data_IF_748509261092
#
_entry.id   IF_748509261092
#
_cell.length_a   1.000
_cell.length_b   1.000
_cell.length_c   1.000
_cell.angle_alpha   90.00
_cell.angle_beta   90.00
_cell.angle_gamma   90.00
#
_symmetry.space_group_name_H-M   'P 1'
#
loop_
_entity.id
_entity.type
_entity.pdbx_description
1 polymer ?
#
# COMPACT_ATOMS: atom_id res chain seq x y z
N UNK A 1 -6.42 -0.31 -46.76
CA UNK A 1 -7.14 0.83 -46.13
C UNK A 1 -8.41 0.43 -45.30
N UNK A 2 -7.68 0.89 -43.84
CA UNK A 2 -8.61 1.02 -43.13
C UNK A 2 -9.01 1.99 -42.58
N UNK A 3 -10.35 2.55 -42.37
CA UNK A 3 -11.24 3.44 -42.47
C UNK A 3 -10.63 3.90 -41.10
N UNK A 4 -10.06 5.18 -41.03
CA UNK A 4 -9.77 5.57 -39.55
C UNK A 4 -11.14 6.58 -39.09
N UNK A 5 -11.78 5.63 -38.61
CA UNK A 5 -13.09 6.52 -37.58
C UNK A 5 -12.30 7.37 -36.70
N UNK A 6 -12.21 8.44 -37.13
CA UNK A 6 -12.05 9.85 -35.94
C UNK A 6 -13.41 9.91 -35.19
N UNK A 7 -13.38 9.53 -33.94
CA UNK A 7 -14.64 10.23 -33.57
C UNK A 7 -14.48 11.07 -32.68
N UNK A 8 -14.41 12.30 -33.23
CA UNK A 8 -14.87 13.83 -33.37
C UNK A 8 -15.72 13.82 -32.07
N UNK A 9 -15.13 13.49 -30.71
CA UNK A 9 -16.32 14.09 -29.50
C UNK A 9 -15.11 15.35 -29.18
N UNK A 10 -15.73 16.57 -29.11
CA UNK A 10 -15.15 17.78 -27.86
C UNK A 10 -15.46 17.34 -26.75
N UNK A 11 -14.13 17.69 -25.69
CA UNK A 11 -14.92 17.44 -24.44
C UNK A 11 -14.15 18.67 -23.71
N UNK A 12 -14.95 19.58 -23.01
CA UNK A 12 -14.56 20.70 -22.46
C UNK A 12 -13.58 20.04 -20.98
N UNK A 13 -12.49 20.22 -21.32
CA UNK A 13 -11.41 19.75 -20.74
C UNK A 13 -10.57 21.18 -20.08
N UNK A 14 -10.80 22.01 -20.94
CA UNK A 14 -10.05 23.62 -20.09
C UNK A 14 -10.61 23.61 -18.91
N UNK A 15 -11.81 23.40 -18.37
CA UNK A 15 -12.45 23.78 -17.04
C UNK A 15 -12.10 22.42 -16.25
N UNK A 16 -11.34 21.59 -16.15
CA UNK A 16 -10.80 20.26 -15.85
C UNK A 16 -9.56 20.60 -15.56
N UNK A 17 -8.86 21.30 -16.34
CA UNK A 17 -7.15 21.79 -15.87
C UNK A 17 -6.69 22.06 -15.00
N UNK A 18 -5.55 22.18 -14.50
CA UNK A 18 -4.65 22.82 -13.80
C UNK A 18 -4.58 24.42 -14.73
N UNK A 19 -4.82 25.63 -14.05
CA UNK A 19 -4.10 26.96 -14.52
C UNK A 19 -2.40 26.24 -14.80
N UNK A 20 -1.12 25.79 -14.32
CA UNK A 20 -0.26 25.33 -14.63
C UNK A 20 -0.10 24.61 -15.73
N UNK A 21 -1.20 23.42 -15.85
CA UNK A 21 -1.23 22.42 -17.40
C UNK A 21 -1.83 23.09 -18.51
N UNK A 22 -2.83 24.32 -18.29
CA UNK A 22 -2.92 25.23 -19.15
C UNK A 22 -1.68 26.08 -19.67
N UNK A 23 -1.53 26.60 -18.91
CA UNK A 23 -0.01 27.40 -19.04
C UNK A 23 1.12 26.59 -20.06
N UNK A 24 0.95 25.55 -19.68
CA UNK A 24 2.18 24.68 -20.10
C UNK A 24 1.96 24.90 -21.44
N UNK A 25 0.42 24.10 -21.86
CA UNK A 25 -0.09 23.03 -23.29
C UNK A 25 0.29 24.70 -24.28
N UNK A 26 -0.70 25.98 -23.78
CA UNK A 26 -0.44 27.10 -24.70
C UNK A 26 0.18 27.36 -25.11
N UNK A 27 1.59 27.61 -23.97
CA UNK A 27 2.88 28.46 -24.63
C UNK A 27 3.75 26.79 -25.77
N UNK A 28 3.51 25.73 -25.89
CA UNK A 28 4.10 24.79 -26.55
C UNK A 28 3.07 24.95 -27.95
N UNK A 29 1.81 24.67 -27.07
CA UNK A 29 1.30 25.24 -29.03
C UNK A 29 1.38 26.91 -29.54
N UNK A 30 1.70 28.07 -29.16
CA UNK A 30 2.42 29.14 -29.32
C UNK A 30 3.75 29.16 -29.96
N UNK A 31 4.65 27.93 -29.18
CA UNK A 31 6.02 28.03 -30.12
C UNK A 31 6.33 26.95 -31.36
N UNK A 32 4.52 26.44 -31.96
CA UNK A 32 4.35 25.60 -32.95
C UNK A 32 4.32 23.93 -32.45
N UNK A 33 4.24 23.75 -31.50
CA UNK A 33 4.52 22.37 -31.13
C UNK A 33 2.95 21.80 -30.49
N UNK A 34 2.62 20.58 -30.48
CA UNK A 34 1.28 19.95 -30.35
C UNK A 34 1.90 19.61 -28.72
N UNK A 35 0.69 19.28 -27.96
CA UNK A 35 0.75 19.52 -26.62
C UNK A 35 -0.58 18.70 -26.21
N UNK A 36 -0.70 17.46 -25.83
CA UNK A 36 -1.77 16.71 -25.27
C UNK A 36 -1.79 16.65 -23.90
N UNK A 37 -3.25 16.46 -22.97
CA UNK A 37 -3.17 15.71 -21.63
C UNK A 37 -2.97 13.96 -22.19
N UNK A 38 -2.60 13.27 -21.32
CA UNK A 38 -2.66 11.64 -21.73
C UNK A 38 -2.64 10.94 -20.79
N UNK A 39 -2.94 9.87 -20.22
CA UNK A 39 -2.42 8.86 -19.57
C UNK A 39 -3.60 8.32 -17.99
N UNK A 40 -3.42 8.99 -17.18
CA UNK A 40 -3.84 8.08 -16.19
C UNK A 40 -4.66 10.31 -15.54
N UNK A 41 -4.42 11.43 -16.20
CA UNK A 41 -5.06 12.97 -16.09
C UNK A 41 -6.09 12.87 -16.60
N UNK A 42 -5.68 12.00 -18.39
CA UNK A 42 -6.86 12.61 -19.01
C UNK A 42 -8.04 11.55 -18.73
N UNK A 43 -7.86 10.09 -18.10
CA UNK A 43 -8.86 8.77 -17.97
C UNK A 43 -9.24 9.26 -16.58
N UNK A 44 -8.60 9.84 -15.24
CA UNK A 44 -9.16 10.56 -14.18
C UNK A 44 -10.14 11.42 -14.78
N UNK A 45 -10.05 12.54 -15.56
CA UNK A 45 -11.38 13.60 -15.97
C UNK A 45 -11.85 13.02 -16.41
N UNK A 46 -12.25 12.06 -17.26
CA UNK A 46 -13.06 11.24 -18.32
C UNK A 46 -13.84 10.64 -17.49
N UNK A 47 -13.51 9.98 -16.39
CA UNK A 47 -13.90 9.86 -15.02
C UNK A 47 -14.85 10.37 -13.58
N UNK A 48 -14.80 11.84 -14.21
CA UNK A 48 -15.42 12.73 -13.23
C UNK A 48 -14.79 12.79 -12.24
N UNK A 49 -13.17 11.93 -12.20
CA UNK A 49 -12.24 12.12 -10.55
C UNK A 49 -11.59 13.39 -10.64
N UNK A 50 -10.99 14.13 -9.02
CA UNK A 50 -9.94 14.49 -9.19
C UNK A 50 -8.53 14.20 -9.89
N UNK A 51 -8.12 15.15 -10.16
CA UNK A 51 -6.69 15.23 -10.87
C UNK A 51 -5.85 15.84 -10.35
N UNK A 52 -4.39 14.85 -9.82
CA UNK A 52 -3.52 16.24 -9.22
C UNK A 52 -2.28 16.25 -9.60
N UNK A 53 -1.99 15.40 -10.74
CA UNK A 53 -0.90 15.25 -11.67
C UNK A 53 -1.41 15.15 -13.03
N UNK A 54 -1.06 15.96 -13.52
CA UNK A 54 -1.09 16.42 -14.92
C UNK A 54 -0.16 15.78 -16.10
N UNK A 55 -0.05 14.86 -16.62
CA UNK A 55 1.09 14.27 -17.56
C UNK A 55 0.18 15.22 -19.28
N UNK A 56 1.78 15.88 -19.17
CA UNK A 56 1.50 16.71 -20.89
C UNK A 56 2.59 15.29 -21.90
N UNK A 57 1.93 15.02 -23.00
CA UNK A 57 2.86 14.51 -24.18
C UNK A 57 2.72 15.62 -25.17
N UNK A 58 3.70 15.90 -26.10
CA UNK A 58 4.20 16.91 -26.80
C UNK A 58 5.33 15.96 -27.91
N UNK A 59 5.20 16.91 -29.38
CA UNK A 59 6.04 17.00 -30.71
C UNK A 59 7.66 17.85 -30.12
N UNK A 60 7.27 18.50 -29.11
CA UNK A 60 8.87 19.35 -28.57
C UNK A 60 9.40 18.58 -28.03
N UNK A 61 11.25 18.11 -28.44
CA UNK A 61 12.35 17.37 -28.00
C UNK A 61 12.57 17.83 -26.70
N UNK A 62 13.01 17.20 -25.76
CA UNK A 62 13.75 18.07 -24.60
C UNK A 62 14.58 19.28 -24.77
N UNK A 63 15.03 19.38 -25.16
CA UNK A 63 16.23 20.40 -25.59
C UNK A 63 15.24 21.63 -25.64
N UNK A 64 14.39 21.69 -26.72
CA UNK A 64 13.28 22.51 -27.17
C UNK A 64 12.37 22.93 -26.07
N UNK A 65 11.85 21.86 -25.20
CA UNK A 65 11.06 22.12 -23.91
C UNK A 65 11.37 22.84 -23.18
N UNK A 66 13.16 22.53 -22.85
CA UNK A 66 13.68 23.78 -21.68
C UNK A 66 14.00 25.21 -22.64
N UNK A 67 14.30 25.36 -23.77
CA UNK A 67 14.46 26.35 -24.94
C UNK A 67 12.90 27.25 -24.46
N UNK A 68 11.52 26.56 -24.92
CA UNK A 68 10.34 27.17 -24.11
C UNK A 68 9.99 27.68 -22.96
N UNK A 69 10.60 27.53 -22.45
CA UNK A 69 10.47 27.45 -20.49
C UNK A 69 11.90 27.79 -20.09
N UNK A 70 12.74 28.88 -20.65
CA UNK A 70 13.46 29.20 -20.42
C UNK A 70 13.45 29.91 -19.14
N UNK A 71 12.37 30.59 -19.15
CA UNK A 71 11.84 31.68 -17.69
C UNK A 71 11.76 31.11 -16.39
N UNK A 72 11.34 29.43 -16.91
CA UNK A 72 10.99 28.78 -15.54
C UNK A 72 12.55 28.15 -15.08
N UNK A 73 11.68 27.56 -13.50
CA UNK A 73 12.88 26.56 -13.28
C UNK A 73 12.25 25.17 -13.97
N UNK A 74 13.61 24.76 -15.10
CA UNK A 74 12.97 23.33 -15.46
C UNK A 74 14.21 22.66 -15.05
N UNK A 75 13.55 21.18 -14.42
CA UNK A 75 14.32 19.77 -13.94
C UNK A 75 14.77 19.09 -14.76
N UNK A 76 15.24 19.02 -15.35
CA UNK A 76 15.49 17.57 -16.49
C UNK A 76 15.64 16.02 -16.11
N UNK A 77 15.36 15.52 -15.06
CA UNK A 77 15.01 14.88 -14.54
C UNK A 77 14.51 13.15 -15.55
N UNK A 78 14.70 13.63 -16.83
CA UNK A 78 14.09 12.29 -17.32
C UNK A 78 14.73 12.47 -19.02
N UNK A 79 15.22 12.94 -19.05
CA UNK A 79 15.96 13.30 -20.55
C UNK A 79 16.40 12.38 -21.26
N UNK A 80 17.09 11.28 -20.73
CA UNK A 80 17.02 10.03 -21.24
C UNK A 80 16.03 9.20 -21.50
N UNK A 81 14.42 9.63 -21.44
CA UNK A 81 13.53 8.64 -21.01
C UNK A 81 12.35 9.80 -22.32
N UNK A 82 12.87 11.11 -22.47
CA UNK A 82 12.31 12.81 -23.24
C UNK A 82 11.47 12.83 -22.39
N UNK A 83 11.77 13.36 -20.90
CA UNK A 83 10.58 13.70 -20.17
C UNK A 83 11.71 14.92 -19.70
N UNK A 84 10.84 15.93 -19.42
CA UNK A 84 11.32 17.45 -18.42
C UNK A 84 10.24 17.62 -17.94
N UNK A 85 10.69 18.15 -16.37
CA UNK A 85 9.28 18.62 -15.80
C UNK A 85 9.72 19.89 -15.24
N UNK A 86 8.57 20.82 -15.73
CA UNK A 86 8.65 22.45 -15.75
C UNK A 86 7.94 22.73 -14.57
N UNK A 87 8.42 23.72 -13.74
CA UNK A 87 7.79 24.19 -12.32
C UNK A 87 7.13 25.58 -12.61
N UNK A 88 5.99 25.47 -13.03
CA UNK A 88 5.32 26.82 -13.68
C UNK A 88 4.23 26.96 -11.91
N UNK A 89 4.58 28.13 -11.91
CA UNK A 89 4.08 28.76 -9.93
C UNK A 89 4.25 27.98 -8.93
N UNK A 90 5.50 27.27 -9.14
CA UNK A 90 6.58 26.51 -8.16
C UNK A 90 5.64 24.73 -8.20
N UNK A 91 4.89 24.42 -9.20
CA UNK A 91 4.29 23.95 -9.47
C UNK A 91 4.78 22.94 -10.37
N UNK A 92 5.19 21.30 -10.45
CA UNK A 92 5.43 20.70 -11.20
C UNK A 92 4.73 20.47 -12.23
N UNK A 93 5.17 20.71 -13.76
CA UNK A 93 4.25 20.11 -14.89
C UNK A 93 5.46 19.11 -15.63
N UNK A 94 4.94 17.22 -15.71
CA UNK A 94 6.04 16.61 -16.29
C UNK A 94 5.20 16.77 -17.37
N UNK A 95 6.15 16.63 -18.94
CA UNK A 95 6.28 17.50 -20.61
C UNK A 95 7.32 16.24 -20.91
N UNK A 96 6.46 15.29 -21.44
CA UNK A 96 7.25 14.19 -22.15
C UNK A 96 7.09 14.21 -23.96
N UNK A 97 8.34 13.67 -24.55
CA UNK A 97 8.57 13.91 -26.07
C UNK A 97 7.93 12.94 -26.46
N UNK A 98 6.55 12.94 -27.57
CA UNK A 98 6.37 11.84 -28.32
C UNK A 98 7.29 10.86 -28.69
N UNK A 99 7.46 9.67 -28.21
CA UNK A 99 8.01 8.49 -28.34
C UNK A 99 7.62 7.24 -28.84
N UNK A 100 8.80 6.66 -29.49
CA UNK A 100 8.42 4.97 -30.03
C UNK A 100 9.31 4.00 -29.30
N UNK A 101 9.14 3.24 -28.96
CA UNK A 101 9.89 2.36 -28.18
C UNK A 101 9.90 1.03 -28.76
N UNK A 102 11.11 -0.30 -29.03
CA UNK A 102 11.34 -1.32 -30.06
C UNK A 102 12.23 -2.23 -29.15
N UNK A 103 12.13 -3.29 -29.03
CA UNK A 103 12.80 -4.34 -28.37
C UNK A 103 12.93 -4.32 -26.55
N UNK A 104 12.72 -5.28 -25.83
CA UNK A 104 12.88 -5.47 -24.45
C UNK A 104 13.56 -6.62 -24.20
N UNK A 105 15.05 -6.63 -24.30
CA UNK A 105 15.31 -7.32 -24.31
C UNK A 105 15.55 -8.08 -22.65
N UNK A 106 15.67 -6.87 -22.14
CA UNK A 106 15.53 -7.31 -20.16
C UNK A 106 13.96 -7.40 -19.66
N UNK A 107 12.86 -7.37 -20.49
CA UNK A 107 11.89 -7.57 -19.96
C UNK A 107 11.08 -6.23 -19.35
N UNK A 108 12.18 -5.31 -19.26
CA UNK A 108 11.82 -3.80 -18.65
C UNK A 108 11.82 -2.53 -19.33
N UNK A 109 13.13 -2.69 -20.07
CA UNK A 109 13.81 -1.55 -20.89
C UNK A 109 13.32 -1.62 -22.09
N UNK A 110 13.09 -0.77 -23.01
CA UNK A 110 12.99 -0.30 -24.35
C UNK A 110 14.83 -0.21 -24.90
N UNK A 111 15.41 -1.56 -25.55
CA UNK A 111 16.47 -1.34 -26.26
C UNK A 111 16.72 -0.22 -26.83
N UNK A 112 15.48 0.45 -27.60
CA UNK A 112 15.68 1.70 -28.43
C UNK A 112 14.46 2.91 -27.77
N UNK A 113 14.83 3.73 -27.67
CA UNK A 113 13.76 4.97 -27.55
C UNK A 113 14.02 5.57 -28.62
N UNK A 114 13.04 5.92 -29.66
CA UNK A 114 13.01 7.00 -30.13
C UNK A 114 11.91 8.02 -30.56
N UNK A 115 12.29 9.23 -30.82
CA UNK A 115 11.45 10.33 -30.51
C UNK A 115 10.19 10.26 -31.68
N UNK A 116 9.13 9.94 -31.61
CA UNK A 116 8.18 10.02 -32.51
C UNK A 116 7.84 11.18 -32.97
N UNK A 117 7.30 11.29 -34.07
CA UNK A 117 6.83 11.89 -35.12
C UNK A 117 5.34 12.02 -35.10
N UNK A 118 4.61 11.64 -34.04
CA UNK A 118 3.15 11.64 -34.24
C UNK A 118 2.52 11.22 -32.88
N UNK A 119 1.54 11.71 -32.31
CA UNK A 119 0.72 11.10 -30.79
C UNK A 119 0.14 10.23 -31.14
N UNK A 120 -0.06 9.48 -32.05
CA UNK A 120 -0.54 8.41 -32.01
C UNK A 120 0.54 6.96 -31.83
N UNK A 121 1.74 6.78 -32.56
CA UNK A 121 2.85 6.47 -32.16
C UNK A 121 3.27 6.40 -30.64
N UNK A 122 2.95 7.35 -30.04
CA UNK A 122 3.08 7.48 -28.66
C UNK A 122 1.92 6.83 -27.78
N UNK A 123 0.75 6.65 -27.91
CA UNK A 123 0.00 5.99 -27.68
C UNK A 123 -0.34 4.58 -27.92
N UNK A 124 0.31 4.40 -28.93
CA UNK A 124 0.61 2.69 -29.31
C UNK A 124 0.94 2.03 -28.29
N UNK A 125 2.44 2.71 -27.72
CA UNK A 125 3.24 1.66 -26.90
C UNK A 125 2.78 1.65 -25.44
N UNK A 126 1.95 2.77 -25.49
CA UNK A 126 0.64 2.50 -23.52
C UNK A 126 0.70 0.97 -23.14
N UNK A 127 0.44 0.73 -22.00
CA UNK A 127 -0.02 -0.41 -21.57
C UNK A 127 -1.77 -0.46 -21.65
N UNK A 128 -2.65 0.23 -21.25
CA UNK A 128 -4.33 0.15 -21.62
C UNK A 128 -4.78 1.15 -22.56
N UNK A 129 -5.84 0.76 -22.98
CA UNK A 129 -6.59 1.66 -23.79
C UNK A 129 -7.03 2.76 -22.80
N UNK A 130 -7.32 2.92 -21.80
CA UNK A 130 -8.07 3.46 -21.24
C UNK A 130 -7.10 4.75 -21.00
N UNK A 131 -5.54 4.47 -20.69
CA UNK A 131 -4.37 5.82 -20.58
C UNK A 131 -4.25 5.58 -22.32
N UNK A 132 -4.28 4.97 -23.26
CA UNK A 132 -3.95 5.50 -24.30
C UNK A 132 -4.59 6.17 -25.24
N UNK A 133 -5.29 7.36 -24.77
CA UNK A 133 -6.18 8.67 -24.95
C UNK A 133 -4.87 9.75 -25.02
N UNK A 134 -5.36 10.34 -25.96
CA UNK A 134 -5.21 12.18 -25.84
C UNK A 134 -5.77 12.94 -25.91
N UNK A 135 -5.43 14.42 -25.17
CA UNK A 135 -6.94 15.69 -25.94
C UNK A 135 -5.89 16.86 -25.37
N UNK A 136 -6.04 17.41 -27.15
CA UNK A 136 -5.89 18.91 -26.53
C UNK A 136 -6.16 19.85 -25.92
N UNK A 137 -6.02 21.30 -25.70
CA UNK A 137 -6.60 21.93 -24.51
C UNK A 137 -7.68 22.54 -25.25
N UNK A 138 -7.94 22.60 -27.23
CA UNK A 138 -8.87 22.95 -27.37
C UNK A 138 -10.10 21.83 -27.57
N UNK A 139 -9.72 20.79 -26.91
CA UNK A 139 -11.09 19.71 -26.43
C UNK A 139 -10.91 18.80 -27.43
N UNK A 140 -10.02 18.22 -28.91
CA UNK A 140 -9.83 17.72 -29.46
C UNK A 140 -9.30 16.21 -29.03
N UNK A 141 -9.91 15.33 -29.14
CA UNK A 141 -9.70 14.39 -28.61
C UNK A 141 -8.94 13.04 -29.61
N UNK A 142 -7.83 12.27 -29.24
CA UNK A 142 -7.68 11.02 -29.90
C UNK A 142 -7.99 10.12 -29.20
N UNK A 143 -8.56 9.15 -29.52
CA UNK A 143 -8.88 7.52 -28.96
C UNK A 143 -8.68 6.39 -30.25
N UNK A 144 -7.83 6.28 -30.33
CA UNK A 144 -7.63 5.01 -31.74
C UNK A 144 -7.41 3.92 -31.01
N UNK A 145 -7.67 3.50 -29.74
CA UNK A 145 -8.14 2.24 -29.38
C UNK A 145 -9.12 1.82 -28.39
N UNK A 146 -10.09 2.49 -28.39
CA UNK A 146 -11.02 2.63 -27.86
C UNK A 146 -11.51 3.25 -26.31
N UNK A 147 -10.42 3.65 -25.50
CA UNK A 147 -10.22 4.19 -24.37
C UNK A 147 -11.36 4.37 -23.35
N UNK A 148 -12.34 5.36 -24.32
CA UNK A 148 -13.59 5.72 -24.09
C UNK A 148 -14.78 5.50 -23.72
N UNK A 149 -14.78 3.71 -24.49
CA UNK A 149 -15.91 2.99 -24.39
C UNK A 149 -15.21 1.75 -23.23
N UNK A 150 -14.07 1.88 -23.14
CA UNK A 150 -13.68 0.45 -22.35
C UNK A 150 -13.95 1.37 -20.98
N UNK A 151 -13.76 2.56 -20.56
CA UNK A 151 -13.97 2.95 -19.82
C UNK A 151 -15.61 2.74 -19.35
N UNK A 152 -16.21 3.52 -20.01
CA UNK A 152 -17.81 2.96 -20.25
C UNK A 152 -18.22 1.92 -20.17
N UNK A 153 -17.39 1.18 -20.41
CA UNK A 153 -18.16 -0.29 -20.17
C UNK A 153 -17.47 -1.19 -18.28
N UNK A 154 -16.52 -0.35 -18.03
CA UNK A 154 -15.24 -0.48 -17.13
C UNK A 154 -14.77 -1.93 -17.25
N UNK A 155 -13.82 -1.56 -18.26
CA UNK A 155 -12.98 -2.86 -18.64
C UNK A 155 -11.17 -1.82 -18.40
N UNK A 156 -10.61 -3.30 -18.01
CA UNK A 156 -9.00 -2.93 -18.65
C UNK A 156 -8.37 -3.95 -19.78
N UNK A 157 -8.66 -3.05 -20.74
CA UNK A 157 -7.78 -3.58 -22.06
C UNK A 157 -6.50 -3.28 -22.47
N UNK A 158 -5.32 -4.19 -22.75
CA UNK A 158 -4.59 -3.65 -23.33
C UNK A 158 -4.27 -3.35 -24.70
N UNK A 159 -3.38 -2.34 -24.89
CA UNK A 159 -3.30 -2.09 -26.00
C UNK A 159 -2.89 -2.93 -27.10
N UNK A 160 -3.50 -2.97 -27.95
CA UNK A 160 -2.82 -4.11 -29.25
C UNK A 160 -2.89 -5.57 -28.49
N UNK A 161 -2.15 -6.60 -28.75
CA UNK A 161 -1.97 -7.98 -28.13
C UNK A 161 -1.65 -7.63 -27.09
N UNK A 162 -1.96 -8.43 -25.91
CA UNK A 162 -2.16 -8.53 -24.72
C UNK A 162 -0.32 -9.37 -24.17
N UNK A 163 -0.46 -10.69 -25.16
CA UNK A 163 0.70 -10.86 -25.02
C UNK A 163 2.30 -10.78 -25.40
N UNK A 164 2.50 -9.93 -25.96
CA UNK A 164 3.41 -8.69 -26.60
C UNK A 164 3.16 -8.05 -25.64
N UNK A 165 2.86 -7.11 -25.14
CA UNK A 165 2.66 -6.02 -24.00
C UNK A 165 2.90 -6.08 -22.96
N UNK A 166 2.13 -7.91 -22.45
CA UNK A 166 3.29 -8.44 -20.93
C UNK A 166 5.17 -8.84 -20.97
N UNK A 167 4.99 -9.39 -22.31
CA UNK A 167 6.38 -9.80 -22.70
C UNK A 167 7.79 -8.47 -22.75
N UNK A 168 6.65 -7.09 -22.94
CA UNK A 168 7.81 -6.26 -23.21
C UNK A 168 8.20 -5.55 -21.99
N UNK A 169 7.05 -5.58 -20.79
CA UNK A 169 7.39 -5.63 -19.22
C UNK A 169 6.19 -5.76 -18.56
N UNK A 170 7.04 -7.24 -17.58
CA UNK A 170 6.11 -8.05 -16.51
C UNK A 170 5.60 -7.42 -15.65
N UNK A 171 5.40 -6.08 -15.41
CA UNK A 171 5.18 -5.37 -14.32
C UNK A 171 3.53 -4.58 -14.99
N UNK A 172 3.13 -5.06 -16.06
CA UNK A 172 2.24 -4.52 -16.65
C UNK A 172 0.62 -5.49 -16.38
N UNK A 173 1.44 -6.77 -15.98
CA UNK A 173 0.66 -7.84 -15.46
C UNK A 173 -0.24 -7.01 -13.84
N UNK A 174 0.87 -6.69 -13.03
CA UNK A 174 0.01 -6.20 -12.10
C UNK A 174 -0.68 -4.88 -11.78
N UNK A 175 -0.25 -3.98 -12.91
CA UNK A 175 -0.46 -3.15 -13.23
C UNK A 175 -2.35 -3.15 -13.70
N UNK A 176 -2.28 -3.79 -14.41
CA UNK A 176 -4.06 -4.53 -14.80
C UNK A 176 -4.30 -4.62 -13.76
N UNK A 177 -3.80 -6.08 -12.80
CA UNK A 177 -4.47 -5.86 -11.43
C UNK A 177 -4.87 -4.90 -10.58
N UNK A 178 -4.13 -4.53 -10.60
CA UNK A 178 -4.11 -3.20 -9.41
C UNK A 178 -4.92 -1.97 -10.01
N UNK A 179 -5.30 -1.94 -11.69
CA UNK A 179 -6.41 -1.11 -12.28
C UNK A 179 -7.78 -1.13 -12.27
N UNK A 180 -7.65 -3.32 -11.86
CA UNK A 180 -8.55 -3.95 -11.91
C UNK A 180 -9.57 -3.28 -10.53
N UNK A 181 -8.18 -3.23 -9.23
CA UNK A 181 -8.75 -3.49 -7.93
C UNK A 181 -8.69 -1.67 -7.71
N UNK A 182 -8.49 -1.14 -8.30
CA UNK A 182 -8.69 0.84 -7.54
C UNK A 182 -9.67 1.35 -8.42
N UNK A 183 -9.63 0.58 -9.41
CA UNK A 183 -10.68 1.63 -10.31
C UNK A 183 -12.41 0.63 -10.51
N UNK A 184 -12.28 -0.73 -9.79
CA UNK A 184 -13.69 -1.59 -9.96
C UNK A 184 -13.83 -1.92 -11.21
N UNK A 185 -12.85 -2.21 -12.14
CA UNK A 185 -12.81 -2.34 -13.33
C UNK A 185 -12.99 -3.78 -13.47
N UNK A 186 -13.41 -5.14 -14.66
CA UNK A 186 -13.18 -6.01 -14.86
C UNK A 186 -12.07 -6.11 -15.91
N UNK A 187 -11.17 -7.10 -15.67
CA UNK A 187 -10.10 -7.42 -16.75
C UNK A 187 -10.44 -7.98 -18.19
N UNK A 188 -10.43 -7.93 -19.29
CA UNK A 188 -10.67 -8.08 -20.31
C UNK A 188 -10.42 -9.48 -20.97
N UNK A 189 -11.51 -10.30 -21.09
CA UNK A 189 -10.70 -11.93 -21.25
C UNK A 189 -9.20 -11.95 -22.15
N UNK A 190 -9.44 -11.72 -22.92
CA UNK A 190 -8.08 -11.86 -23.44
C UNK A 190 -7.03 -11.49 -22.83
N UNK A 191 -6.90 -9.76 -22.34
CA UNK A 191 -5.99 -9.75 -21.27
C UNK A 191 -5.88 -10.48 -20.19
N UNK A 192 -6.86 -11.45 -19.39
CA UNK A 192 -6.84 -12.19 -18.28
C UNK A 192 -6.34 -13.05 -18.82
N UNK A 193 -6.51 -13.64 -19.49
CA UNK A 193 -6.09 -15.03 -20.26
C UNK A 193 -4.06 -14.74 -20.32
N UNK A 194 -3.81 -14.03 -21.19
CA UNK A 194 -2.18 -13.13 -20.80
C UNK A 194 -2.19 -12.80 -20.06
N UNK A 195 -2.79 -12.61 -18.88
CA UNK A 195 -2.24 -12.72 -17.41
C UNK A 195 -1.91 -13.89 -16.72
N UNK A 196 -2.63 -14.85 -16.40
CA UNK A 196 -2.06 -16.41 -16.69
C UNK A 196 -1.19 -17.20 -17.19
N UNK A 197 -1.46 -17.05 -18.33
CA UNK A 197 -0.13 -17.02 -19.48
C UNK A 197 1.54 -16.44 -19.46
N UNK A 198 1.34 -15.42 -18.71
CA UNK A 198 2.70 -14.95 -18.56
C UNK A 198 2.99 -14.06 -17.45
N UNK A 199 2.48 -15.02 -16.36
CA UNK A 199 2.48 -14.66 -14.51
C UNK A 199 4.11 -14.36 -14.13
N UNK A 200 4.85 -15.88 -14.95
CA UNK A 200 6.10 -15.63 -14.64
C UNK A 200 7.23 -14.51 -15.47
N UNK A 201 6.49 -13.97 -16.18
CA UNK A 201 7.52 -12.50 -16.46
C UNK A 201 7.49 -11.43 -15.29
N UNK A 202 7.01 -11.61 -14.14
CA UNK A 202 6.81 -11.01 -12.69
C UNK A 202 8.53 -11.48 -12.29
N UNK A 203 8.85 -12.51 -12.68
CA UNK A 203 10.14 -12.66 -12.00
C UNK A 203 10.68 -11.93 -11.92
N UNK A 204 11.31 -10.94 -13.39
CA UNK A 204 12.10 -10.42 -13.63
C UNK A 204 11.71 -8.60 -13.36
N UNK A 205 10.86 -8.82 -13.17
CA UNK A 205 10.57 -7.17 -11.89
C UNK A 205 11.27 -7.41 -10.89
N UNK A 206 11.55 -6.24 -10.66
CA UNK A 206 12.33 -5.24 -9.52
C UNK A 206 11.21 -5.85 -8.05
N UNK A 207 11.51 -6.03 -7.05
CA UNK A 207 10.62 -5.93 -5.47
C UNK A 207 10.38 -4.54 -5.69
N UNK A 208 10.76 -3.90 -5.41
CA UNK A 208 10.65 -2.35 -5.07
C UNK A 208 9.18 -2.09 -6.08
N UNK A 209 9.11 -2.60 -7.90
CA UNK A 209 8.23 -2.19 -8.65
C UNK A 209 7.04 -3.07 -7.93
N UNK A 210 7.13 -4.07 -8.20
CA UNK A 210 6.03 -5.43 -7.45
C UNK A 210 5.42 -4.97 -6.65
N UNK A 211 5.63 -4.61 -5.08
CA UNK A 211 5.28 -3.93 -3.94
C UNK A 211 4.89 -2.69 -4.27
N UNK A 212 5.00 -1.68 -4.84
CA UNK A 212 4.23 0.04 -5.50
C UNK A 212 2.65 -0.43 -6.19
N UNK A 213 2.54 -1.50 -6.99
CA UNK A 213 1.41 -1.75 -7.58
C UNK A 213 0.60 -2.88 -6.11
N UNK A 214 1.41 -3.87 -5.41
CA UNK A 214 0.94 -4.47 -4.49
C UNK A 214 -0.04 -3.85 -3.82
N UNK A 215 1.01 -3.04 -3.24
CA UNK A 215 0.13 -2.23 -2.02
C UNK A 215 -1.11 -1.34 -2.28
N UNK A 216 -1.05 -1.19 -3.63
CA UNK A 216 -2.28 -0.16 -4.04
C UNK A 216 -3.29 -1.10 -4.46
N UNK A 217 -3.22 -2.53 -4.41
CA UNK A 217 -4.27 -3.69 -4.55
C UNK A 217 -4.17 -3.56 -3.19
N UNK A 218 -3.77 -3.78 -2.25
CA UNK A 218 -4.03 -3.99 -0.85
C UNK A 218 -5.00 -2.99 0.05
N UNK A 219 -4.55 -1.56 -0.97
CA UNK A 219 -5.40 -0.78 -0.26
C UNK A 219 -6.85 -0.24 -1.04
N UNK A 220 -6.98 -1.24 -2.38
CA UNK A 220 -8.15 -1.40 -2.54
C UNK A 220 -9.65 -1.79 -1.83
N UNK A 221 -10.72 -1.02 -2.53
CA UNK A 221 -12.02 -1.51 -1.32
C UNK A 221 -12.67 -2.50 -1.09
N UNK A 222 -12.15 -3.86 -2.15
CA UNK A 222 -11.95 -5.11 -2.06
C UNK A 222 -10.75 -6.14 -2.53
N UNK A 223 -9.80 -5.71 -1.47
CA UNK A 223 -8.74 -6.19 -2.08
C UNK A 223 -8.59 -7.95 -2.41
N UNK A 224 -9.17 -8.81 -1.33
CA UNK A 224 -9.50 -10.09 -1.47
C UNK A 224 -9.81 -10.73 -3.17
N UNK A 225 -11.12 -10.38 -3.58
CA UNK A 225 -11.64 -10.75 -5.00
C UNK A 225 -10.24 -10.53 -5.96
N UNK A 226 -9.38 -9.48 -6.06
CA UNK A 226 -8.84 -10.04 -6.54
C UNK A 226 -7.20 -10.57 -6.49
N UNK A 227 -6.89 -10.63 -5.03
CA UNK A 227 -6.17 -11.63 -4.58
C UNK A 227 -6.68 -13.36 -4.82
N UNK A 228 -8.03 -13.08 -4.97
CA UNK A 228 -8.41 -14.47 -5.20
C UNK A 228 -8.37 -15.08 -6.70
N UNK A 229 -8.80 -14.33 -7.24
CA UNK A 229 -9.03 -14.39 -9.23
C UNK A 229 -7.52 -14.57 -9.35
N UNK A 230 -6.53 -13.76 -8.94
CA UNK A 230 -4.98 -13.96 -9.17
C UNK A 230 -4.19 -14.55 -8.47
N UNK A 231 -4.06 -15.62 -7.52
CA UNK A 231 -3.42 -16.13 -6.60
C UNK A 231 -2.24 -17.03 -7.03
N UNK A 232 -2.21 -17.57 -7.99
CA UNK A 232 -1.66 -17.65 -9.14
C UNK A 232 0.11 -16.73 -9.47
N UNK A 233 -0.47 -15.59 -9.13
CA UNK A 233 0.54 -14.45 -9.79
C UNK A 233 0.73 -14.12 -8.30
N UNK A 234 -0.20 -13.89 -7.34
CA UNK A 234 0.66 -13.43 -6.44
C UNK A 234 1.84 -14.18 -5.28
N UNK A 235 1.15 -15.90 -6.04
CA UNK A 235 2.65 -16.53 -5.29
C UNK A 235 3.68 -16.60 -5.81
N UNK A 236 3.86 -16.19 -6.88
CA UNK A 236 4.90 -15.80 -7.60
C UNK A 236 5.97 -15.29 -6.55
N UNK A 237 5.64 -14.21 -6.04
CA UNK A 237 6.22 -13.25 -5.44
C UNK A 237 6.21 -13.00 -3.44
N UNK A 238 4.99 -13.65 -3.42
CA UNK A 238 4.76 -14.62 -2.24
C UNK A 238 4.43 -16.38 -2.04
N UNK A 239 5.36 -16.57 -2.49
CA UNK A 239 5.26 -18.50 -2.32
C UNK A 239 4.55 -18.99 -1.67
N UNK A 240 4.87 -18.38 -0.09
CA UNK A 240 4.64 -18.84 1.11
C UNK A 240 2.94 -19.09 1.43
N UNK A 241 2.45 -18.14 0.58
CA UNK A 241 0.86 -18.28 0.39
C UNK A 241 -0.14 -19.53 -0.06
N UNK A 242 0.65 -20.17 -0.86
CA UNK A 242 0.37 -21.20 -1.92
C UNK A 242 -0.02 -22.35 -0.71
N UNK A 243 0.59 -22.73 0.10
CA UNK A 243 0.40 -23.72 1.28
C UNK A 243 -0.99 -23.42 2.07
N UNK A 244 -1.32 -22.19 2.00
CA UNK A 244 -2.83 -21.81 2.80
C UNK A 244 -3.82 -21.75 1.89
N UNK A 245 -3.70 -21.98 0.64
CA UNK A 245 -4.89 -22.34 -0.79
C UNK A 245 -5.39 -24.05 -0.11
N UNK A 246 -6.43 -23.67 0.21
CA UNK A 246 -7.37 -25.07 0.37
C UNK A 246 -6.85 -25.91 1.23
N UNK A 247 -6.01 -25.07 2.12
CA UNK A 247 -5.64 -25.69 3.67
C UNK A 247 -6.82 -26.17 4.44
N UNK A 248 -7.17 -26.86 5.03
CA UNK A 248 -8.73 -27.17 5.82
C UNK A 248 -7.95 -27.16 7.28
N UNK A 249 -8.67 -26.21 8.15
CA UNK A 249 -8.31 -26.05 9.46
C UNK A 249 -8.19 -27.12 10.62
N UNK A 250 -9.45 -27.95 10.03
CA UNK A 250 -9.90 -29.08 10.77
C UNK A 250 -10.31 -28.73 12.44
N UNK A 251 -11.44 -27.85 12.28
CA UNK A 251 -11.70 -27.29 13.53
C UNK A 251 -12.55 -26.47 13.70
N UNK A 252 -13.56 -26.52 14.66
CA UNK A 252 -15.20 -25.86 14.54
C UNK A 252 -14.75 -24.04 14.71
N UNK A 253 -13.82 -23.84 15.62
CA UNK A 253 -13.90 -22.44 15.24
C UNK A 253 -14.00 -21.56 13.23
N UNK A 254 -13.02 -22.50 12.46
CA UNK A 254 -13.19 -21.85 11.24
C UNK A 254 -14.49 -22.98 10.20
N UNK A 255 -14.88 -22.19 9.44
CA UNK A 255 -15.64 -22.61 8.40
C UNK A 255 -14.84 -22.52 6.89
N UNK A 256 -13.90 -22.00 6.58
CA UNK A 256 -13.06 -21.68 5.70
C UNK A 256 -11.27 -22.26 5.34
N UNK A 257 -11.23 -22.54 4.05
CA UNK A 257 -9.47 -23.15 4.94
C UNK A 257 -8.64 -21.64 4.93
N UNK A 258 -7.83 -21.78 5.16
CA UNK A 258 -6.43 -20.60 5.86
C UNK A 258 -6.48 -19.70 4.70
N UNK A 259 -6.78 -19.62 3.33
CA UNK A 259 -6.48 -18.85 2.62
C UNK A 259 -7.99 -17.94 2.51
N UNK A 260 -8.91 -18.48 2.16
CA UNK A 260 -10.18 -17.70 2.58
C UNK A 260 -10.85 -16.92 3.29
N UNK A 261 -9.99 -17.32 4.66
CA UNK A 261 -10.43 -16.75 6.19
C UNK A 261 -9.58 -15.63 6.16
N UNK A 262 -8.23 -15.97 5.53
CA UNK A 262 -6.93 -14.87 5.23
C UNK A 262 -7.57 -13.74 4.69
N UNK A 263 -8.18 -13.62 3.74
CA UNK A 263 -8.89 -13.25 2.49
C UNK A 263 -10.47 -12.11 3.04
N UNK A 264 -11.00 -13.09 3.62
CA UNK A 264 -11.94 -11.94 4.78
C UNK A 264 -11.37 -11.21 5.75
N UNK A 265 -10.52 -11.79 6.68
CA UNK A 265 -9.79 -11.11 7.45
C UNK A 265 -9.01 -9.52 6.49
N UNK A 266 -8.35 -9.99 5.24
CA UNK A 266 -8.33 -8.10 4.71
C UNK A 266 -9.11 -7.61 4.33
N UNK A 267 -10.16 -8.03 4.09
CA UNK A 267 -11.68 -6.87 3.47
C UNK A 267 -11.90 -6.66 4.39
N UNK A 268 -11.88 -7.69 5.99
CA UNK A 268 -12.49 -6.39 7.43
C UNK A 268 -11.61 -5.59 7.58
N UNK A 269 -10.53 -5.77 7.54
CA UNK A 269 -9.36 -4.51 8.31
C UNK A 269 -9.73 -3.09 7.59
N UNK A 270 -9.82 -1.78 8.26
CA UNK A 270 -9.51 -0.68 7.99
C UNK A 270 -8.48 -0.60 6.68
N UNK A 271 -8.18 0.47 5.91
CA UNK A 271 -7.51 -0.08 4.53
C UNK A 271 -6.32 1.07 4.90
N UNK A 272 -5.13 0.47 5.81
CA UNK A 272 -3.89 0.77 6.27
C UNK A 272 -3.27 0.12 5.91
N UNK A 273 -2.42 0.53 4.71
CA UNK A 273 -0.97 -1.07 4.61
C UNK A 273 -0.91 -2.08 5.61
N UNK A 274 -0.38 -1.22 6.41
CA UNK A 274 0.71 -2.02 7.31
C UNK A 274 -0.34 -3.40 8.76
N UNK A 275 -1.61 -2.99 8.24
CA UNK A 275 -3.19 -3.29 9.31
C UNK A 275 -3.26 -4.57 7.85
N UNK A 276 -3.46 -4.08 6.88
CA UNK A 276 -3.58 -5.65 5.86
C UNK A 276 -2.70 -6.35 5.31
N UNK A 277 -1.60 -5.33 5.49
CA UNK A 277 -0.56 -6.92 5.29
C UNK A 277 -0.28 -7.81 6.59
N UNK A 278 -0.36 -7.11 7.88
CA UNK A 278 -0.93 -7.89 8.89
C UNK A 278 -1.85 -9.14 8.83
N UNK A 279 -3.00 -8.39 8.25
CA UNK A 279 -4.12 -9.65 7.63
C UNK A 279 -3.80 -10.42 6.51
N UNK A 280 -2.69 -10.30 5.92
CA UNK A 280 -2.38 -10.99 4.82
C UNK A 280 -1.91 -12.26 5.39
N UNK A 281 -0.80 -11.76 6.14
CA UNK A 281 0.26 -12.59 7.09
C UNK A 281 -0.50 -13.38 8.41
N UNK A 282 -1.25 -13.11 9.38
CA UNK A 282 -1.51 -13.34 10.65
C UNK A 282 -1.19 -15.34 10.46
N UNK A 283 -1.97 -15.24 9.65
CA UNK A 283 -1.91 -17.08 9.58
C UNK A 283 -1.17 -17.91 8.53
N UNK A 284 -0.05 -17.17 8.22
CA UNK A 284 0.28 -17.71 6.80
C UNK A 284 1.28 -19.06 7.40
N UNK A 285 1.76 -19.06 8.66
CA UNK A 285 2.38 -20.55 9.00
C UNK A 285 1.47 -21.45 9.53
N UNK A 286 0.15 -21.21 9.62
CA UNK A 286 -0.86 -22.27 10.08
C UNK A 286 -0.73 -23.85 9.70
N UNK A 287 -0.28 -23.67 8.10
CA UNK A 287 -0.08 -24.96 7.54
C UNK A 287 1.16 -25.79 8.04
N UNK A 288 2.26 -25.16 8.33
CA UNK A 288 3.45 -25.82 8.88
C UNK A 288 3.38 -26.11 10.60
N UNK A 289 2.38 -25.46 10.75
CA UNK A 289 2.11 -25.42 12.67
C UNK A 289 0.99 -26.64 12.79
N UNK A 290 0.59 -26.73 12.27
CA UNK A 290 -0.79 -27.87 12.11
C UNK A 290 -0.30 -29.06 12.84
N UNK A 291 -1.15 -30.00 13.53
CA UNK A 291 -1.49 -31.01 14.08
C UNK A 291 -2.61 -31.26 14.58
N UNK A 292 -2.40 -32.78 15.03
CA UNK A 292 -3.89 -33.16 15.52
C UNK A 292 -4.09 -33.42 16.84
N UNK A 293 -4.75 -32.86 17.54
CA UNK A 293 -4.88 -32.59 18.55
C UNK A 293 -5.79 -34.14 19.26
N UNK A 294 -5.76 -34.61 20.69
CA UNK A 294 -6.29 -35.66 21.00
C UNK A 294 -7.49 -35.85 21.32
N UNK A 295 -8.23 -34.30 20.78
CA UNK A 295 -9.60 -34.22 21.08
C UNK A 295 -10.15 -34.54 19.17
N UNK A 296 -9.07 -34.77 18.29
CA UNK A 296 -9.45 -34.93 16.73
C UNK A 296 -9.78 -33.97 16.13
N UNK A 297 -9.57 -32.58 17.10
CA UNK A 297 -9.15 -31.51 15.90
C UNK A 297 -7.66 -30.85 15.59
N UNK A 298 -7.81 -29.52 14.35
CA UNK A 298 -6.21 -29.14 14.33
C UNK A 298 -6.41 -28.12 15.18
N UNK A 299 -4.77 -28.08 15.99
CA UNK A 299 -4.41 -27.07 16.53
C UNK A 299 -3.03 -26.38 15.57
N UNK A 300 -3.19 -25.22 16.03
CA UNK A 300 -1.92 -24.16 15.38
C UNK A 300 -0.67 -23.87 16.24
N UNK A 301 0.04 -24.97 17.73
CA UNK A 301 0.33 -24.03 18.51
C UNK A 301 1.72 -23.14 18.05
N UNK A 302 1.88 -21.66 18.73
CA UNK A 302 2.81 -21.02 18.32
C UNK A 302 2.66 -20.38 16.69
N UNK A 303 1.66 -20.56 16.04
CA UNK A 303 1.58 -20.14 14.85
C UNK A 303 1.90 -18.52 14.46
N UNK A 304 1.19 -17.58 15.52
CA UNK A 304 1.15 -16.43 15.88
C UNK A 304 3.08 -15.89 15.68
N UNK A 305 3.79 -16.54 16.33
CA UNK A 305 5.05 -15.81 16.36
C UNK A 305 5.84 -16.77 14.93
N UNK A 306 5.58 -17.82 14.40
CA UNK A 306 5.74 -18.69 13.34
C UNK A 306 5.42 -17.73 11.89
N UNK A 307 4.22 -17.13 12.51
CA UNK A 307 3.78 -16.13 11.09
C UNK A 307 4.53 -14.75 11.29
N UNK A 308 4.67 -14.30 12.23
CA UNK A 308 5.67 -12.78 12.77
C UNK A 308 7.43 -13.53 11.82
N UNK A 309 7.50 -14.10 12.09
CA UNK A 309 9.15 -14.68 11.52
C UNK A 309 8.83 -14.32 9.96
N UNK A 310 7.94 -15.44 9.30
CA UNK A 310 7.57 -16.23 7.89
C UNK A 310 7.38 -13.90 7.19
N UNK A 311 6.39 -13.54 8.05
CA UNK A 311 6.26 -12.64 7.60
C UNK A 311 7.68 -11.24 7.31
N UNK A 312 8.70 -11.26 8.50
CA UNK A 312 9.59 -10.67 8.37
C UNK A 312 10.68 -11.25 7.72
N UNK A 313 10.76 -12.33 7.37
CA UNK A 313 11.56 -12.72 6.17
C UNK A 313 10.92 -12.35 4.39
N UNK A 314 9.61 -12.08 4.48
CA UNK A 314 8.61 -12.04 3.16
C UNK A 314 8.77 -10.49 2.92
N UNK A 315 8.64 -9.49 3.88
CA UNK A 315 8.86 -8.12 3.60
C UNK A 315 10.05 -7.87 3.52
N UNK A 316 11.29 -8.31 3.97
CA UNK A 316 12.49 -8.20 3.26
C UNK A 316 13.25 -8.47 2.51
N UNK A 317 12.68 -9.72 2.08
CA UNK A 317 12.67 -10.21 0.26
C UNK A 317 12.13 -9.04 -0.28
N UNK A 318 10.72 -8.54 -0.05
CA UNK A 318 10.51 -7.59 -1.05
C UNK A 318 10.99 -6.30 -0.86
N UNK A 319 12.31 -5.85 -0.09
CA UNK A 319 12.22 -4.15 0.26
C UNK A 319 11.55 -3.41 0.94
N UNK A 320 10.49 -4.18 1.72
CA UNK A 320 9.78 -2.94 2.74
C UNK A 320 10.64 -2.12 3.72
N UNK A 321 10.19 -1.33 3.74
CA UNK A 321 10.90 -0.10 5.11
C UNK A 321 10.84 -0.67 6.27
N UNK A 322 11.71 -0.51 7.34
CA UNK A 322 11.98 -0.87 8.73
C UNK A 322 10.71 -0.67 9.39
N UNK A 323 10.01 0.27 9.46
CA UNK A 323 8.73 1.01 9.93
C UNK A 323 7.90 -0.25 9.99
N UNK A 324 7.29 -0.53 8.25
CA UNK A 324 6.26 -1.23 7.84
C UNK A 324 6.65 -2.67 8.51
N UNK A 325 7.98 -3.08 8.48
CA UNK A 325 8.29 -4.29 8.95
C UNK A 325 8.26 -4.83 10.32
N UNK A 326 8.28 -4.10 11.43
CA UNK A 326 7.76 -3.53 12.53
C UNK A 326 6.46 -3.61 12.90
N UNK A 327 5.57 -2.81 12.19
CA UNK A 327 4.35 -2.76 12.71
C UNK A 327 3.88 -4.05 12.22
N UNK A 328 4.12 -4.51 11.58
CA UNK A 328 3.24 -6.00 10.05
C UNK A 328 3.76 -7.18 11.34
N UNK A 329 5.02 -7.30 11.86
CA UNK A 329 5.42 -8.07 12.54
C UNK A 329 4.98 -8.15 13.95
N UNK A 330 4.81 -6.76 14.43
CA UNK A 330 3.88 -6.98 15.96
C UNK A 330 2.70 -7.11 15.78
N UNK A 331 1.83 -6.66 15.18
CA UNK A 331 0.57 -6.98 14.76
C UNK A 331 0.17 -8.52 14.68
N UNK A 332 1.06 -9.43 13.78
CA UNK A 332 1.08 -10.38 13.43
C UNK A 332 0.98 -11.52 14.24
N UNK A 333 2.62 -10.97 15.19
CA UNK A 333 2.84 -11.74 16.77
C UNK A 333 1.69 -11.54 17.69
N UNK A 334 0.83 -10.74 18.21
CA UNK A 334 0.04 -10.67 18.88
C UNK A 334 -1.63 -10.21 18.57
N UNK A 335 -1.48 -10.77 17.57
CA UNK A 335 -3.09 -10.98 16.61
C UNK A 335 -3.92 -12.08 17.62
N UNK A 336 -3.36 -13.49 17.99
CA UNK A 336 -4.03 -14.57 18.79
C UNK A 336 -3.62 -14.34 20.59
N UNK A 337 -2.60 -13.78 20.84
CA UNK A 337 -2.60 -12.82 22.25
C UNK A 337 -3.75 -12.49 22.83
N UNK A 338 -4.91 -13.96 23.96
CA UNK A 338 -5.71 -12.73 24.44
C UNK A 338 -5.23 -11.69 25.69
N UNK A 339 -6.16 -10.57 25.75
CA UNK A 339 -5.91 -9.48 26.05
C UNK A 339 -7.17 -9.07 27.02
N UNK A 340 -6.41 -9.75 28.71
CA UNK A 340 -7.68 -9.38 29.21
C UNK A 340 -7.84 -8.35 29.72
N UNK A 341 -9.12 -7.41 30.54
CA UNK A 341 -9.42 -6.17 30.32
C UNK A 341 -9.51 -5.90 31.88
N UNK A 342 -7.67 -5.53 31.87
CA UNK A 342 -7.54 -4.92 33.20
C UNK A 342 -6.67 -3.84 32.99
N UNK A 343 -6.61 -2.92 33.54
CA UNK A 343 -5.83 -1.59 33.13
C UNK A 343 -4.60 -1.88 33.34
N UNK A 344 -4.00 -2.61 34.33
CA UNK A 344 -2.97 -3.64 34.43
C UNK A 344 -2.08 -4.01 33.18
N UNK A 345 -3.20 -4.60 32.13
CA UNK A 345 -2.69 -5.73 31.59
C UNK A 345 -2.40 -4.14 29.80
N UNK A 346 -3.72 -3.64 29.94
CA UNK A 346 -4.10 -2.69 28.75
C UNK A 346 -2.48 -1.61 28.80
N UNK A 347 -2.18 -1.02 29.97
CA UNK A 347 -1.41 0.00 30.11
C UNK A 347 0.06 -0.66 29.65
N UNK A 348 0.07 -1.93 29.80
CA UNK A 348 1.46 -2.88 29.57
C UNK A 348 1.33 -3.31 27.81
N UNK A 349 0.13 -3.42 27.30
CA UNK A 349 0.15 -3.72 26.26
C UNK A 349 0.42 -1.78 25.32
N UNK A 350 -0.17 -0.92 25.79
CA UNK A 350 0.30 0.46 25.29
C UNK A 350 1.33 1.05 25.36
N UNK A 351 2.13 0.37 26.19
CA UNK A 351 3.17 0.76 26.77
C UNK A 351 4.66 -0.20 25.46
N UNK A 352 3.72 -1.33 25.29
CA UNK A 352 4.93 -2.37 24.42
C UNK A 352 4.24 -2.42 22.69
N UNK A 353 3.16 -1.60 22.54
CA UNK A 353 3.02 -1.29 21.28
C UNK A 353 2.84 0.06 20.46
N UNK A 354 2.66 0.65 21.70
CA UNK A 354 2.41 1.98 21.29
C UNK A 354 0.57 2.36 21.16
N UNK A 355 0.20 3.23 20.96
CA UNK A 355 -1.46 3.79 21.06
C UNK A 355 -1.79 3.25 19.63
N UNK A 356 -1.33 3.85 18.55
CA UNK A 356 -1.96 3.32 16.95
C UNK A 356 -1.51 1.89 17.25
N UNK A 357 -0.82 1.43 17.25
CA UNK A 357 -0.87 -0.23 16.92
C UNK A 357 -1.73 -1.28 17.98
N UNK A 358 -1.65 -0.22 19.35
CA UNK A 358 -2.86 -0.64 20.06
C UNK A 358 -3.88 -1.40 19.40
N UNK A 359 -4.40 -0.09 18.87
CA UNK A 359 -6.04 0.03 18.25
C UNK A 359 -5.82 -0.80 16.88
N UNK A 360 -4.85 -0.93 16.25
CA UNK A 360 -4.38 -1.67 14.77
C UNK A 360 -4.68 -2.97 15.09
N UNK A 361 -3.99 -3.60 16.17
CA UNK A 361 -4.12 -4.70 16.98
C UNK A 361 -5.35 -5.26 17.19
N UNK A 362 -6.81 -4.16 17.93
CA UNK A 362 -7.44 -4.51 18.03
C UNK A 362 -8.33 -4.70 16.86
N UNK A 363 -8.45 -4.25 15.57
CA UNK A 363 -8.87 -4.08 14.61
C UNK A 363 -8.31 -5.16 13.84
N UNK A 364 -7.66 -5.91 13.63
CA UNK A 364 -7.33 -7.53 13.23
C UNK A 364 -7.83 -7.80 13.76
N UNK A 365 -7.87 -8.44 15.35
CA UNK A 365 -8.59 -9.05 16.19
C UNK A 365 -10.09 -9.14 16.01
N UNK A 366 -10.63 -7.70 15.87
CA UNK A 366 -12.21 -7.91 15.40
C UNK A 366 -12.40 -8.53 13.78
N UNK A 367 -11.47 -8.13 12.73
CA UNK A 367 -11.27 -8.63 11.66
C UNK A 367 -11.14 -10.00 11.16
N UNK A 368 -10.00 -10.89 12.27
CA UNK A 368 -10.37 -12.27 12.43
C UNK A 368 -11.38 -12.83 12.89
N UNK A 369 -12.09 -12.45 13.73
CA UNK A 369 -13.18 -12.75 14.61
C UNK A 369 -14.55 -12.78 13.60
N UNK A 370 -14.84 -11.78 12.42
CA UNK A 370 -15.42 -11.75 11.61
C UNK A 370 -15.16 -12.86 10.57
N UNK A 371 -14.07 -13.06 10.33
CA UNK A 371 -13.51 -14.44 9.25
C UNK A 371 -13.90 -15.91 9.76
N UNK A 372 -13.95 -15.98 11.32
CA UNK A 372 -14.57 -17.19 11.93
C UNK A 372 -15.95 -17.45 12.17
N UNK A 373 -16.47 -18.85 12.63
CA UNK A 373 -17.77 -18.81 12.71
C UNK A 373 -18.70 -18.11 13.78
N UNK A 374 -19.87 -17.82 13.41
CA UNK A 374 -21.04 -16.94 13.93
C UNK A 374 -20.88 -17.49 15.15
N UNK A 375 -21.05 -18.41 15.96
CA UNK A 375 -20.47 -18.80 17.70
C UNK A 375 -19.56 -17.58 18.11
N UNK A 376 -18.75 -17.09 17.49
CA UNK A 376 -17.77 -16.67 18.18
C UNK A 376 -17.64 -15.06 18.24
N UNK A 377 -19.14 -14.91 17.64
CA UNK A 377 -19.25 -13.67 17.14
C UNK A 377 -19.41 -12.81 18.83
N UNK A 378 -19.65 -12.78 19.97
CA UNK A 378 -19.68 -12.25 21.36
C UNK A 378 -18.23 -12.02 21.36
N UNK A 379 -17.44 -12.25 20.69
CA UNK A 379 -15.95 -11.24 21.20
C UNK A 379 -15.89 -10.46 20.18
N UNK A 380 -16.38 -9.73 19.65
CA UNK A 380 -16.47 -8.17 19.14
C UNK A 380 -16.98 -7.42 20.36
N UNK A 381 -18.01 -7.71 21.29
CA UNK A 381 -18.20 -7.13 22.58
C UNK A 381 -17.22 -6.58 23.34
N UNK A 382 -16.23 -8.24 24.06
CA UNK A 382 -15.14 -8.25 24.40
C UNK A 382 -14.13 -7.19 23.81
N UNK A 383 -13.89 -7.24 22.44
CA UNK A 383 -13.38 -6.04 21.79
C UNK A 383 -13.73 -4.87 22.11
N UNK A 384 -14.92 -4.06 22.09
CA UNK A 384 -15.33 -2.80 22.18
C UNK A 384 -15.31 -2.27 23.13
N UNK A 385 -15.77 -3.45 24.35
CA UNK A 385 -15.18 -3.17 25.95
C UNK A 385 -13.17 -2.64 26.29
N UNK A 386 -12.35 -3.54 25.74
CA UNK A 386 -11.13 -3.36 25.39
C UNK A 386 -10.77 -1.87 25.16
N UNK A 387 -11.56 -1.61 23.82
CA UNK A 387 -11.48 -0.33 23.23
C UNK A 387 -11.45 0.21 24.36
N UNK A 388 -12.85 0.74 24.80
CA UNK A 388 -14.09 1.45 25.87
C UNK A 388 -12.36 1.86 27.23
N UNK A 389 -11.86 0.76 27.69
CA UNK A 389 -11.48 0.86 29.12
C UNK A 389 -9.49 1.58 28.41
N UNK A 390 -8.66 1.07 27.41
CA UNK A 390 -8.21 1.58 27.03
C UNK A 390 -8.27 3.32 26.51
N UNK A 391 -9.26 3.47 25.87
CA UNK A 391 -9.51 4.93 25.33
C UNK A 391 -9.54 6.08 27.04
N UNK A 392 -10.69 5.46 27.70
CA UNK A 392 -10.51 5.89 29.27
C UNK A 392 -9.29 5.91 30.04
N UNK A 393 -8.49 5.36 29.71
CA UNK A 393 -6.59 5.30 30.16
C UNK A 393 -6.06 6.43 29.88
N UNK A 394 -6.49 6.71 27.94
CA UNK A 394 -5.55 7.36 27.43
C UNK A 394 -6.01 8.89 27.94
N UNK A 395 -7.35 8.94 28.00
CA UNK A 395 -8.16 9.83 28.43
C UNK A 395 -7.73 10.92 29.91
N UNK A 396 -7.43 9.52 30.50
CA UNK A 396 -7.29 10.23 32.30
C UNK A 396 -5.80 10.12 32.25
N UNK A 397 -4.86 10.61 31.18
CA UNK A 397 -3.83 10.85 31.56
C UNK A 397 -3.01 9.70 31.83
N UNK A 398 -3.12 8.49 32.03
CA UNK A 398 -2.63 7.54 32.58
C UNK A 398 -1.13 7.32 32.47
N UNK A 399 -0.35 7.42 33.75
CA UNK A 399 0.80 6.72 33.39
C UNK A 399 1.14 5.43 32.73
N UNK A 400 2.23 5.11 31.87
CA UNK A 400 2.10 3.89 31.47
C UNK A 400 3.50 4.11 30.02
N UNK A 401 4.08 5.11 30.29
CA UNK A 401 5.68 5.54 29.36
C UNK A 401 6.72 6.17 30.39
N UNK A 402 7.61 5.63 29.97
CA UNK A 402 8.80 6.95 30.65
C UNK A 402 8.32 8.39 30.69
N UNK A 403 7.94 9.10 29.82
CA UNK A 403 7.65 9.77 29.32
C UNK A 403 7.05 10.72 30.40
N UNK A 404 5.22 9.87 30.65
CA UNK A 404 4.59 10.22 31.67
C UNK A 404 4.68 10.48 33.32
N UNK A 405 5.98 9.91 33.66
CA UNK A 405 7.13 10.04 34.84
C UNK A 405 6.76 11.17 35.67
N UNK A 406 6.24 11.19 37.14
CA UNK A 406 6.53 12.47 37.50
C UNK A 406 8.03 12.47 38.02
N UNK A 407 8.71 11.66 37.76
CA UNK A 407 10.50 11.63 38.22
C UNK A 407 10.82 11.38 36.89
N UNK A 408 12.36 11.86 36.23
CA UNK A 408 12.63 11.96 35.58
C UNK A 408 14.09 11.31 36.15
N UNK A 409 15.24 10.67 34.90
CA UNK A 409 16.66 10.79 34.86
C UNK A 409 17.27 11.66 35.99
N UNK A 410 17.25 13.01 35.53
CA UNK A 410 17.80 14.33 35.75
C UNK A 410 17.55 14.04 37.21
N UNK A 411 16.01 13.69 37.99
CA UNK A 411 15.92 14.14 39.01
C UNK A 411 16.23 12.61 40.48
N UNK A 412 16.50 12.00 39.61
CA UNK A 412 17.30 10.56 40.38
C UNK A 412 18.79 11.16 40.44
N UNK A 413 19.46 11.67 39.19
CA UNK A 413 20.81 12.01 39.56
C UNK A 413 21.14 13.32 40.97
N UNK A 414 20.06 13.85 40.82
CA UNK A 414 20.01 15.34 42.00
C UNK A 414 19.89 14.74 43.41
N UNK A 415 18.93 13.22 43.18
CA UNK A 415 18.81 12.24 44.54
C UNK A 415 19.97 11.96 44.69
N UNK A 416 20.92 12.13 43.92
CA UNK A 416 22.20 11.31 44.79
C UNK A 416 22.77 9.80 43.73
N UNK A 417 21.90 9.21 43.15
CA UNK A 417 21.94 8.08 42.03
C UNK A 417 23.30 8.45 41.23
N UNK A 418 24.29 7.94 40.65
CA UNK A 418 25.14 8.17 40.05
C UNK A 418 24.62 8.29 38.42
N UNK A 419 25.45 8.71 37.83
CA UNK A 419 24.79 8.92 36.26
C UNK A 419 25.47 7.62 35.54
N UNK A 420 24.38 6.38 35.58
CA UNK A 420 24.84 5.21 34.58
C UNK A 420 23.58 4.35 34.27
N UNK A 421 23.59 3.16 33.43
CA UNK A 421 21.94 2.93 33.01
C UNK A 421 21.28 2.07 33.83
N UNK A 422 21.66 2.13 35.39
CA UNK A 422 21.34 1.81 36.42
C UNK A 422 20.11 2.95 36.90
N UNK A 423 20.20 4.07 36.09
CA UNK A 423 18.66 4.94 36.38
C UNK A 423 18.00 4.87 35.57
N UNK A 424 18.11 4.11 34.39
CA UNK A 424 17.03 3.34 33.38
C UNK A 424 16.19 2.05 34.55
N UNK A 425 16.81 1.30 34.89
CA UNK A 425 16.48 0.30 35.25
C UNK A 425 15.24 0.77 36.81
N UNK A 426 15.88 1.32 37.39
CA UNK A 426 15.19 2.22 38.19
C UNK A 426 13.95 2.86 37.86
N UNK A 427 13.80 3.82 36.24
CA UNK A 427 12.66 4.11 36.04
C UNK A 427 11.68 3.22 35.66
N UNK A 428 12.07 1.76 35.23
CA UNK A 428 11.48 1.20 34.46
C UNK A 428 11.09 0.53 35.47
N UNK A 429 11.44 0.26 36.68
CA UNK A 429 10.77 -0.65 37.82
C UNK A 429 10.19 0.48 38.70
N UNK A 430 10.03 1.59 38.89
CA UNK A 430 9.00 2.70 39.13
C UNK A 430 7.71 2.67 38.17
N UNK A 431 8.37 2.43 36.63
CA UNK A 431 7.04 2.64 36.16
C UNK A 431 6.02 1.09 36.02
N UNK A 432 6.93 -0.11 36.20
CA UNK A 432 6.31 -0.87 36.42
C UNK A 432 5.16 -0.94 37.79
N UNK A 433 5.50 -0.68 39.10
CA UNK A 433 4.87 -0.72 40.03
C UNK A 433 3.79 0.79 39.73
N UNK A 434 4.02 1.73 39.26
CA UNK A 434 2.58 2.47 38.96
C UNK A 434 1.97 1.67 37.57
N UNK A 435 2.13 1.01 36.90
CA UNK A 435 1.36 0.40 36.07
C UNK A 435 0.39 -0.46 36.68
N UNK A 436 1.50 -1.30 37.87
CA UNK A 436 0.29 -2.25 38.28
C UNK A 436 -0.74 -1.81 39.50
N UNK A 437 -0.39 -0.30 39.69
CA UNK A 437 -1.55 0.33 40.85
C UNK A 437 -0.93 0.07 42.04
N UNK A 438 0.57 -0.17 42.58
CA UNK A 438 0.77 -0.37 43.85
C UNK A 438 1.47 1.01 44.20
N UNK A 439 1.61 2.20 43.33
CA UNK A 439 2.19 3.38 43.87
C UNK A 439 1.27 4.03 42.68
N UNK A 440 1.35 5.35 43.43
CA UNK A 440 0.56 6.72 42.27
C UNK A 440 2.15 7.27 41.66
N UNK A 441 1.59 7.78 40.51
CA UNK A 441 2.48 8.21 39.41
C UNK A 441 2.56 9.71 40.17
N UNK A 442 2.92 9.77 41.64
CA UNK A 442 3.28 11.46 42.19
C UNK A 442 5.04 11.27 42.87
N UNK A 443 5.46 12.52 42.67
CA UNK A 443 6.89 12.60 43.09
C UNK A 443 7.39 12.00 44.56
N UNK A 444 6.18 12.45 45.33
CA UNK A 444 6.40 12.10 46.97
C UNK A 444 6.33 10.85 47.19
N UNK A 445 5.24 9.50 46.60
CA UNK A 445 5.06 8.36 46.22
C UNK A 445 6.49 8.04 46.07
N UNK A 446 6.70 8.33 44.76
CA UNK A 446 7.69 7.91 43.39
C UNK A 446 9.49 7.54 44.94
N UNK A 447 9.56 9.10 45.28
CA UNK A 447 10.60 9.17 46.01
C UNK A 447 10.76 8.30 47.26
N UNK A 448 9.52 8.17 48.07
CA UNK A 448 9.34 7.17 48.98
C UNK A 448 9.86 5.69 48.77
N UNK A 449 9.41 5.25 47.60
CA UNK A 449 9.28 4.03 47.12
C UNK A 449 11.04 4.01 46.94
N UNK A 450 11.34 4.84 46.61
CA UNK A 450 13.12 4.96 45.86
C UNK A 450 14.31 4.87 47.29
N UNK A 451 13.50 5.53 48.37
CA UNK A 451 14.12 4.88 49.82
C UNK A 451 14.24 3.84 50.54
N UNK A 452 12.65 3.41 50.15
CA UNK A 452 11.80 1.98 50.43
C UNK A 452 13.12 0.42 49.90
N UNK A 453 13.18 0.63 48.74
CA UNK A 453 14.09 0.00 47.66
C UNK A 453 15.60 0.25 48.13
N UNK A 454 16.05 0.92 48.80
CA UNK A 454 17.84 1.45 48.65
C UNK A 454 17.95 1.93 47.66
N UNK A 455 17.67 2.80 46.64
CA UNK A 455 18.08 2.64 45.51
C UNK A 455 18.61 4.62 45.88
N UNK A 456 18.14 5.06 47.18
CA UNK A 456 18.59 6.33 47.03
C UNK A 456 19.00 6.45 48.97
N UNK A 457 19.72 7.40 49.33
CA UNK A 457 19.35 7.76 50.36
C UNK A 457 18.34 8.38 51.15
#
# INVERSE_FOLDING_TARGET
MQDKQKIDKFIDIRARLSKNAITAMERLEETGYEAYIVGGSLRDILMDRSVHDFDITSSAKPEKVMEVFSDFKVIPTGLKHGTVTVLVEDEPVEITTFRSESGYSDGRHPDRVSFAKSVEDDLGRRDFTMNAMACRINGELVDLFGGQKDIANKLIRTVGDAKERFSEDGLRILRAIRFAAVLGFEVETGTRDAIHQLGHMIEKVSEERIVSEFNKIMLSENPSTYLREYKDIICIFIPELEACIGFDQKNHHHVHDVFEHTLRVVDNTPAKLSLRLAALFHDISKPICFEIGSDGEGHFYGHASKSAEMAENILKRLKYDNATITDVCQLVKYHDHQIENSDKIIKRMLRRLGEEDFFNLLDLKRADNYGQSEEFRYRQDILQELERSARRILEENACFSLKDMAIKGSDLIKLGMAQGPEIGEVLEMLLDKVISGEIKNDRQELIACLKDTGAIE
#
